data_IF_151186707330
#
_entry.id   IF_151186707330
#
_cell.length_a   1.000
_cell.length_b   1.000
_cell.length_c   1.000
_cell.angle_alpha   90.00
_cell.angle_beta   90.00
_cell.angle_gamma   90.00
#
_symmetry.space_group_name_H-M   'P 1'
#
loop_
_entity.id
_entity.type
_entity.pdbx_description
1 polymer ?
#
# COMPACT_ATOMS: atom_id res chain seq x y z
N UNK A 1 -17.55 4.28 -0.86
CA UNK A 1 -17.77 4.61 -0.08
C UNK A 1 -18.51 6.18 0.15
N UNK A 2 -18.95 6.77 1.04
CA UNK A 2 -18.87 8.31 1.45
C UNK A 2 -18.00 8.76 1.95
N UNK A 3 -16.88 8.45 2.23
CA UNK A 3 -16.10 8.72 3.69
C UNK A 3 -14.46 8.00 3.58
N UNK A 4 -14.37 6.86 2.89
CA UNK A 4 -13.03 6.53 2.54
C UNK A 4 -12.71 6.55 0.90
N UNK A 5 -11.77 7.07 0.39
CA UNK A 5 -11.44 7.39 -0.68
C UNK A 5 -10.00 6.50 -0.59
N UNK A 6 -9.66 6.01 -2.38
CA UNK A 6 -8.18 5.77 -2.32
C UNK A 6 -7.76 6.81 -3.68
N UNK A 7 -6.90 6.98 -4.43
CA UNK A 7 -6.09 7.20 -5.43
C UNK A 7 -5.11 6.22 -5.59
N UNK A 8 -5.19 5.94 -6.94
CA UNK A 8 -4.16 4.47 -7.38
C UNK A 8 -3.90 4.94 -8.61
N UNK A 9 -2.49 5.44 -8.98
CA UNK A 9 -1.76 5.37 -10.07
C UNK A 9 -1.28 3.96 -10.76
N UNK A 10 -0.97 4.36 -11.74
CA UNK A 10 -0.65 3.03 -12.89
C UNK A 10 0.44 1.97 -12.52
N UNK A 11 1.33 2.39 -11.27
CA UNK A 11 2.21 2.11 -10.67
C UNK A 11 1.90 1.26 -9.68
N UNK A 12 0.53 1.44 -9.12
CA UNK A 12 0.08 1.08 -8.39
C UNK A 12 0.72 2.19 -6.40
N UNK A 13 1.14 3.08 -7.03
CA UNK A 13 1.61 4.20 -6.18
C UNK A 13 -0.23 4.97 -5.77
N UNK A 14 -0.03 5.89 -4.83
CA UNK A 14 -1.10 6.56 -4.23
C UNK A 14 -1.25 6.59 -2.85
N UNK A 15 -2.47 7.17 -2.55
CA UNK A 15 -3.08 6.84 -1.21
C UNK A 15 -4.07 7.36 -0.89
N UNK A 16 -4.42 6.31 0.60
CA UNK A 16 -5.92 6.44 0.60
C UNK A 16 -6.20 7.49 2.06
N UNK A 17 -7.37 7.98 2.05
CA UNK A 17 -7.69 8.59 3.01
C UNK A 17 -9.48 9.13 3.49
N UNK A 18 -9.51 9.74 4.70
CA UNK A 18 -10.73 9.15 5.41
C UNK A 18 -11.72 10.79 5.75
N UNK A 19 -12.56 10.91 4.49
CA UNK A 19 -13.43 12.50 4.27
C UNK A 19 -12.21 13.62 3.46
N UNK A 20 -11.18 13.40 4.12
CA UNK A 20 -10.70 15.06 3.74
C UNK A 20 -8.66 14.21 3.45
N UNK A 21 -8.69 14.83 2.50
CA UNK A 21 -7.59 13.90 1.72
C UNK A 21 -6.02 14.59 2.26
N UNK A 22 -5.99 16.14 2.82
CA UNK A 22 -5.24 16.20 3.81
C UNK A 22 -5.04 16.64 5.28
N UNK A 23 -6.20 16.65 5.83
CA UNK A 23 -5.96 16.15 7.62
C UNK A 23 -6.37 15.09 7.80
N UNK A 24 -7.25 14.08 7.40
CA UNK A 24 -6.89 12.69 7.44
C UNK A 24 -6.13 11.87 6.47
N UNK A 25 -5.41 12.29 5.63
CA UNK A 25 -4.50 11.12 5.50
C UNK A 25 -4.30 9.83 6.38
N UNK A 26 -4.52 8.67 5.61
CA UNK A 26 -4.06 7.33 6.11
C UNK A 26 -2.46 6.54 5.78
N UNK A 27 -2.61 6.69 4.25
CA UNK A 27 -1.22 6.36 3.48
C UNK A 27 -0.57 7.55 2.99
N UNK A 28 0.90 7.60 3.24
CA UNK A 28 1.91 8.68 2.81
C UNK A 28 2.09 9.00 1.47
N UNK A 29 2.06 9.90 0.82
CA UNK A 29 2.36 10.04 -0.49
C UNK A 29 3.02 11.37 -1.36
N UNK A 30 4.22 11.78 -1.33
CA UNK A 30 4.41 12.66 -1.46
C UNK A 30 4.58 13.09 -3.05
N UNK A 31 4.03 14.06 -3.86
CA UNK A 31 4.04 14.33 -4.97
C UNK A 31 5.07 14.94 -5.97
N UNK A 32 6.42 15.06 -5.25
CA UNK A 32 7.40 15.75 -5.61
C UNK A 32 8.85 14.82 -5.10
N UNK A 33 8.24 13.41 -4.98
CA UNK A 33 9.38 12.44 -4.86
C UNK A 33 9.81 11.88 -6.43
N UNK A 34 11.29 11.45 -5.93
CA UNK A 34 11.99 10.67 -7.13
C UNK A 34 12.53 9.75 -6.66
N UNK A 35 12.28 8.38 -7.31
CA UNK A 35 11.24 8.18 -8.46
C UNK A 35 10.00 8.47 -7.82
N UNK A 36 9.15 9.04 -8.58
CA UNK A 36 7.32 9.25 -8.52
C UNK A 36 6.78 7.81 -8.21
N UNK A 37 5.62 8.15 -7.72
CA UNK A 37 4.64 6.74 -6.94
C UNK A 37 5.93 5.82 -5.72
N UNK A 38 6.72 6.32 -5.31
CA UNK A 38 7.69 5.28 -4.32
C UNK A 38 6.80 5.32 -3.04
N UNK A 39 5.68 5.68 -2.41
CA UNK A 39 5.22 6.21 -1.45
C UNK A 39 3.96 5.15 -1.24
N UNK A 40 3.13 4.78 0.02
CA UNK A 40 1.96 4.41 0.12
C UNK A 40 2.01 2.78 0.61
N UNK A 41 1.48 2.13 -0.14
CA UNK A 41 1.57 0.82 0.16
C UNK A 41 2.25 -0.30 -1.50
N UNK A 42 2.74 -1.13 -1.13
CA UNK A 42 3.36 -2.02 -2.07
C UNK A 42 3.60 -3.36 -1.33
N UNK A 43 3.68 -4.56 -2.49
CA UNK A 43 3.73 -6.00 -2.33
C UNK A 43 4.80 -6.33 -2.95
N UNK A 44 5.99 -7.02 -2.43
CA UNK A 44 6.89 -7.30 -2.49
C UNK A 44 6.94 -8.76 -3.11
N UNK A 45 7.19 -9.40 -3.86
CA UNK A 45 7.60 -10.53 -4.21
C UNK A 45 9.24 -10.94 -4.44
N UNK A 46 9.64 -11.70 -3.24
CA UNK A 46 10.78 -12.36 -3.59
C UNK A 46 10.27 -13.91 -3.64
N UNK A 47 11.74 -13.96 -4.90
CA UNK A 47 12.43 -15.67 -5.87
C UNK A 47 13.07 -15.31 -5.86
N UNK A 48 14.12 -16.16 -4.98
CA UNK A 48 15.32 -16.59 -4.95
C UNK A 48 16.07 -14.77 -4.55
N UNK A 49 16.91 -14.64 -5.46
CA UNK A 49 17.89 -13.24 -5.26
C UNK A 49 17.07 -11.97 -5.88
N UNK A 50 15.88 -12.98 -6.76
CA UNK A 50 15.17 -11.73 -7.50
C UNK A 50 14.16 -10.83 -6.96
N UNK A 51 13.75 -9.88 -6.66
CA UNK A 51 12.95 -9.51 -5.92
C UNK A 51 11.88 -8.62 -6.90
N UNK A 52 10.83 -8.25 -6.97
CA UNK A 52 9.67 -7.69 -8.15
C UNK A 52 8.52 -7.13 -7.16
N UNK A 53 7.45 -6.09 -7.89
CA UNK A 53 6.41 -6.14 -7.50
C UNK A 53 5.13 -6.15 -8.90
N UNK A 54 4.00 -6.37 -8.25
CA UNK A 54 3.26 -5.98 -9.65
C UNK A 54 3.16 -4.72 -10.71
N UNK A 55 3.50 -3.50 -9.60
CA UNK A 55 3.34 -2.31 -10.26
C UNK A 55 4.30 -1.93 -11.02
N UNK A 56 6.04 -2.76 -10.75
CA UNK A 56 7.11 -2.26 -11.26
C UNK A 56 7.63 -1.31 -10.23
N UNK A 57 7.13 -0.03 -10.22
CA UNK A 57 7.54 0.83 -9.23
C UNK A 57 7.47 0.24 -7.81
N UNK A 58 8.43 0.55 -6.95
CA UNK A 58 9.44 0.73 -6.90
C UNK A 58 10.66 0.13 -7.12
N UNK A 59 10.40 -0.92 -7.60
CA UNK A 59 11.77 -2.10 -7.53
C UNK A 59 12.21 -1.79 -8.90
N UNK A 60 11.69 -1.47 -10.19
CA UNK A 60 12.08 -1.33 -11.36
C UNK A 60 12.64 -2.25 -11.59
N UNK A 61 12.49 -3.63 -11.41
CA UNK A 61 12.76 -4.75 -12.07
C UNK A 61 11.76 -5.07 -13.06
N UNK A 62 12.64 -5.42 -14.20
CA UNK A 62 11.70 -5.69 -15.49
C UNK A 62 10.79 -6.42 -15.56
N UNK A 63 9.76 -7.05 -15.77
CA UNK A 63 8.76 -7.16 -16.09
C UNK A 63 8.03 -8.25 -16.99
N UNK A 64 8.38 -9.85 -17.11
CA UNK A 64 7.94 -10.45 -18.36
C UNK A 64 6.44 -9.60 -19.04
N UNK A 65 5.60 -9.62 -18.12
CA UNK A 65 4.20 -8.95 -18.74
C UNK A 65 4.12 -7.84 -17.35
N UNK A 66 3.24 -6.57 -17.81
CA UNK A 66 2.11 -5.81 -17.08
C UNK A 66 1.37 -5.54 -17.79
N UNK A 67 0.37 -5.25 -17.17
CA UNK A 67 -1.09 -4.71 -17.27
C UNK A 67 -1.57 -3.86 -15.94
N UNK A 68 -2.33 -2.71 -16.32
CA UNK A 68 -3.16 -1.68 -15.63
C UNK A 68 -4.16 -1.44 -15.89
N UNK A 69 -5.52 -1.91 -15.27
CA UNK A 69 -6.79 -1.41 -15.46
C UNK A 69 -7.40 -0.78 -14.66
N UNK A 70 -7.90 0.54 -14.53
CA UNK A 70 -8.71 1.21 -13.81
C UNK A 70 -10.62 1.42 -14.46
N UNK A 71 -11.20 0.70 -13.79
CA UNK A 71 -12.79 1.18 -13.71
C UNK A 71 -13.18 1.81 -13.10
N UNK A 72 -14.52 1.54 -12.88
CA UNK A 72 -15.32 2.47 -11.67
C UNK A 72 -15.18 2.34 -10.13
N UNK A 73 -14.48 2.02 -9.89
CA UNK A 73 -14.51 1.78 -8.15
C UNK A 73 -13.40 0.98 -8.30
N UNK A 74 -12.53 0.03 -8.89
CA UNK A 74 -11.69 -0.52 -8.82
C UNK A 74 -10.21 0.03 -9.03
N UNK A 75 -9.04 -0.55 -9.15
CA UNK A 75 -7.50 -0.47 -10.00
C UNK A 75 -7.47 -2.22 -10.11
N UNK A 76 -7.01 -2.90 -11.16
CA UNK A 76 -5.96 -4.20 -10.76
C UNK A 76 -5.01 -4.06 -11.61
N UNK A 77 -3.67 -4.26 -11.50
CA UNK A 77 -2.87 -4.38 -11.83
C UNK A 77 -2.43 -5.54 -11.86
N UNK A 78 -1.49 -6.02 -12.92
CA UNK A 78 -0.93 -7.55 -13.05
C UNK A 78 0.10 -7.51 -13.95
N UNK A 79 1.59 -8.03 -12.64
CA UNK A 79 2.64 -8.15 -13.23
C UNK A 79 3.35 -9.61 -13.44
N UNK A 80 3.70 -9.99 -13.81
CA UNK A 80 4.31 -11.66 -14.36
C UNK A 80 5.70 -11.46 -14.61
N UNK A 81 6.31 -11.98 -13.62
CA UNK A 81 7.97 -12.35 -13.53
C UNK A 81 8.09 -14.01 -13.55
N UNK A 82 9.15 -14.94 -14.37
CA UNK A 82 9.62 -15.78 -14.78
C UNK A 82 8.56 -16.79 -14.30
N UNK A 83 7.08 -17.10 -14.91
CA UNK A 83 6.12 -17.70 -15.07
C UNK A 83 5.29 -17.78 -13.15
N UNK A 84 5.45 -16.68 -12.78
CA UNK A 84 4.85 -15.99 -11.61
C UNK A 84 3.41 -14.87 -11.81
N UNK A 85 2.43 -15.25 -11.50
CA UNK A 85 2.02 -14.00 -12.03
C UNK A 85 1.18 -13.32 -10.42
N UNK A 86 0.76 -12.20 -10.62
CA UNK A 86 0.73 -11.52 -9.51
C UNK A 86 -0.35 -10.26 -10.04
N UNK A 87 -1.71 -10.96 -9.60
CA UNK A 87 -2.69 -9.64 -9.81
C UNK A 87 -3.49 -9.03 -8.73
N UNK A 88 -2.82 -7.75 -8.27
CA UNK A 88 -3.40 -7.04 -7.86
C UNK A 88 -4.67 -6.10 -7.67
N UNK A 89 -5.79 -6.29 -7.29
CA UNK A 89 -7.32 -5.35 -6.93
C UNK A 89 -7.25 -5.02 -5.83
N UNK A 90 -7.60 -3.69 -6.28
CA UNK A 90 -7.28 -2.18 -5.30
C UNK A 90 -9.10 -1.67 -5.29
N UNK A 91 -9.35 -1.48 -3.91
CA UNK A 91 -11.02 -1.11 -4.45
C UNK A 91 -11.58 -0.68 -2.27
N UNK A 92 -12.26 0.41 -2.71
CA UNK A 92 -13.24 0.57 -1.69
C UNK A 92 -13.97 0.68 -1.42
N UNK A 93 -14.93 -0.47 -0.69
CA UNK A 93 -16.34 -1.31 -0.37
C UNK A 93 -17.27 0.09 -0.19
N UNK A 94 -18.20 -0.53 -1.16
CA UNK A 94 -19.56 0.63 -0.37
C UNK A 94 -20.38 0.64 0.95
N UNK A 95 -19.93 1.58 2.00
CA UNK A 95 -20.85 1.52 2.87
C UNK A 95 -19.37 1.49 4.38
N UNK A 96 -18.17 0.76 3.46
CA UNK A 96 -16.97 0.56 4.87
C UNK A 96 -16.00 1.57 4.40
N UNK A 97 -15.31 2.24 5.75
CA UNK A 97 -13.96 3.16 6.12
C UNK A 97 -13.13 1.94 5.31
N UNK A 98 -12.54 1.25 4.72
CA UNK A 98 -11.49 0.67 4.42
C UNK A 98 -11.40 0.49 2.70
N UNK A 99 -9.66 0.37 2.48
CA UNK A 99 -9.55 -0.04 1.31
C UNK A 99 -9.25 -2.07 1.43
N UNK A 100 -9.30 -2.44 0.39
CA UNK A 100 -9.06 -3.23 0.22
C UNK A 100 -8.70 -3.84 -0.93
N UNK A 101 -7.30 -4.33 -0.69
CA UNK A 101 -6.08 -4.88 -1.85
C UNK A 101 -5.86 -6.56 -1.93
N UNK A 102 -6.54 -7.04 -2.65
CA UNK A 102 -6.57 -8.68 -2.77
C UNK A 102 -5.71 -8.85 -3.72
N UNK A 103 -4.68 -9.62 -3.47
CA UNK A 103 -3.32 -9.79 -4.45
C UNK A 103 -4.03 -11.32 -4.21
N UNK A 104 -3.58 -11.65 -5.80
CA UNK A 104 -3.71 -13.68 -6.31
C UNK A 104 -2.44 -13.76 -7.04
N UNK A 105 -2.15 -14.89 -6.15
CA UNK A 105 -0.50 -15.32 -6.79
C UNK A 105 -0.89 -16.04 -7.66
N UNK A 106 -0.14 -16.53 -9.35
CA UNK A 106 -0.39 -17.85 -9.70
C UNK A 106 0.50 -18.10 -10.57
N UNK A 107 0.92 -19.53 -9.95
CA UNK A 107 2.31 -20.35 -10.46
C UNK A 107 1.74 -20.93 -12.09
N UNK A 108 2.65 -20.50 -13.11
CA UNK A 108 2.21 -20.75 -14.69
C UNK A 108 3.63 -21.36 -15.20
N UNK A 109 3.99 -21.88 -13.83
CA UNK A 109 5.12 -22.75 -14.24
C UNK A 109 4.31 -24.74 -14.32
N UNK A 110 5.35 -24.90 -14.49
CA UNK A 110 4.83 -27.02 -14.75
C UNK A 110 5.76 -27.45 -13.38
N UNK A 111 6.24 -25.98 -12.77
CA UNK A 111 7.15 -26.80 -11.29
C UNK A 111 6.74 -26.08 -10.08
N UNK A 112 7.25 -26.35 -9.14
CA UNK A 112 6.80 -25.76 -8.03
C UNK A 112 7.67 -24.39 -7.77
N UNK A 113 7.01 -23.88 -7.03
CA UNK A 113 7.60 -22.20 -7.13
C UNK A 113 8.01 -22.03 -5.45
N UNK A 114 8.85 -21.45 -4.63
CA UNK A 114 9.06 -21.15 -3.55
C UNK A 114 8.85 -19.26 -3.73
N UNK A 115 8.43 -18.61 -2.80
CA UNK A 115 8.82 -17.40 -2.87
C UNK A 115 8.04 -16.72 -1.45
N UNK A 116 8.18 -15.27 -1.36
CA UNK A 116 7.92 -14.60 -0.03
C UNK A 116 7.56 -13.33 -0.69
N UNK A 117 6.32 -13.16 0.29
CA UNK A 117 5.39 -11.79 -0.08
C UNK A 117 5.54 -11.16 1.47
N UNK A 118 6.29 -9.80 0.94
CA UNK A 118 6.27 -8.33 1.93
C UNK A 118 4.85 -7.32 1.50
N UNK A 119 4.31 -7.31 2.29
CA UNK A 119 3.32 -6.65 2.22
C UNK A 119 3.76 -4.98 2.95
N UNK A 120 3.92 -3.74 1.99
CA UNK A 120 4.78 -2.40 2.64
C UNK A 120 3.39 -1.31 3.00
N UNK A 121 3.57 -0.60 4.12
CA UNK A 121 2.52 0.29 4.33
C UNK A 121 3.46 1.86 5.05
N UNK A 122 3.48 2.35 4.41
CA UNK A 122 4.00 3.83 5.04
C UNK A 122 2.64 5.14 5.76
N UNK A 123 2.26 4.80 6.51
CA UNK A 123 1.48 5.76 7.13
C UNK A 123 1.45 6.88 7.05
N UNK A 124 0.74 7.86 6.78
CA UNK A 124 0.58 9.39 6.99
C UNK A 124 0.43 9.61 8.31
N UNK A 125 0.86 10.97 9.09
CA UNK A 125 0.89 11.42 10.14
C UNK A 125 -0.12 12.23 10.16
N UNK A 126 -1.62 11.98 9.20
CA UNK A 126 -2.85 12.58 9.48
C UNK A 126 -3.04 13.65 8.50
N UNK A 127 -1.96 14.94 9.06
CA UNK A 127 -2.03 15.98 8.04
C UNK A 127 -0.79 16.00 7.05
N UNK A 128 -1.27 15.94 6.26
CA UNK A 128 -0.30 15.39 4.61
C UNK A 128 0.82 16.40 4.65
N UNK A 129 0.20 18.08 4.65
CA UNK A 129 1.31 18.31 4.53
C UNK A 129 2.18 18.97 5.72
N UNK A 130 1.89 18.54 6.98
CA UNK A 130 3.08 18.78 7.82
C UNK A 130 3.55 17.60 7.69
N UNK A 131 3.65 16.49 7.64
CA UNK A 131 4.22 15.14 7.03
C UNK A 131 4.77 15.31 5.97
N UNK A 132 4.54 16.11 5.08
CA UNK A 132 5.08 15.97 3.77
C UNK A 132 6.57 17.72 4.28
N UNK A 133 6.67 18.18 4.98
CA UNK A 133 7.35 19.15 5.89
C UNK A 133 8.41 18.36 7.08
N UNK A 134 9.60 18.62 6.92
CA UNK A 134 10.79 18.43 7.83
C UNK A 134 10.44 19.00 9.03
N UNK A 135 10.26 20.35 9.16
CA UNK A 135 9.87 20.66 10.78
C UNK A 135 8.65 20.35 11.40
N UNK A 136 7.53 20.41 10.42
CA UNK A 136 6.67 20.14 11.24
C UNK A 136 6.05 18.94 11.38
N UNK A 137 6.41 17.91 10.85
CA UNK A 137 6.21 16.66 11.42
C UNK A 137 7.13 16.04 12.61
N UNK A 138 8.30 16.91 12.48
CA UNK A 138 8.83 16.50 14.44
C UNK A 138 7.92 16.58 15.41
N UNK A 139 6.25 17.82 14.99
CA UNK A 139 5.80 17.83 16.33
C UNK A 139 4.22 16.50 16.15
N UNK A 140 4.48 15.88 15.48
CA UNK A 140 3.23 14.38 15.25
C UNK A 140 4.43 13.34 15.42
N UNK A 141 3.60 12.35 16.68
CA UNK A 141 4.77 11.20 16.74
C UNK A 141 3.27 10.03 16.49
N UNK A 142 3.96 8.98 15.95
CA UNK A 142 3.15 7.82 15.25
C UNK A 142 3.65 6.85 16.17
N UNK A 143 2.85 5.95 16.82
CA UNK A 143 3.24 4.86 17.77
C UNK A 143 2.50 3.44 17.17
N UNK A 144 3.05 2.43 16.87
CA UNK A 144 3.12 0.93 16.42
C UNK A 144 2.68 0.34 17.08
N UNK A 145 1.96 -0.32 17.21
CA UNK A 145 1.30 -1.79 17.41
C UNK A 145 1.07 -3.33 16.76
N UNK A 146 1.71 -4.00 17.00
CA UNK A 146 1.51 -5.15 16.26
C UNK A 146 0.70 -6.26 16.99
N UNK A 147 -0.90 -6.72 16.59
CA UNK A 147 -1.49 -7.81 17.25
C UNK A 147 -1.53 -9.11 15.91
N UNK A 148 -0.93 -10.25 15.74
CA UNK A 148 -1.33 -11.28 15.04
C UNK A 148 -1.00 -10.82 13.90
N UNK A 149 -1.82 -10.34 12.55
CA UNK A 149 -1.55 -10.22 11.59
C UNK A 149 -2.29 -8.48 11.25
N UNK A 150 -2.34 -7.74 12.22
CA UNK A 150 -2.64 -6.39 12.51
C UNK A 150 -1.87 -5.09 12.62
N UNK A 151 -1.59 -4.60 12.12
CA UNK A 151 -0.57 -3.41 12.57
C UNK A 151 -1.73 -2.34 12.68
N UNK A 152 -1.42 -1.64 13.80
CA UNK A 152 -2.30 -0.16 14.66
C UNK A 152 -1.70 0.76 14.71
N UNK A 153 -1.58 1.58 14.24
CA UNK A 153 -0.61 2.72 13.78
C UNK A 153 -1.60 4.09 14.17
N UNK A 154 -1.23 4.70 15.58
CA UNK A 154 -1.81 5.94 16.23
C UNK A 154 -0.81 6.69 16.06
N UNK A 155 -1.70 8.00 15.56
CA UNK A 155 -0.69 9.38 14.96
C UNK A 155 -1.30 10.15 16.60
N UNK A 156 -0.93 11.03 17.18
CA UNK A 156 -0.60 11.73 18.11
C UNK A 156 -0.07 13.45 17.72
N UNK A 157 -0.90 14.33 17.43
CA UNK A 157 -0.70 15.74 16.85
C UNK A 157 -1.16 16.55 17.41
N UNK A 158 -0.21 17.51 18.30
CA UNK A 158 -1.17 18.96 19.53
C UNK A 158 -2.05 18.22 19.84
N UNK A 159 -3.38 19.24 19.76
CA UNK A 159 -4.88 18.92 19.82
C UNK A 159 -5.58 17.37 18.99
N UNK A 160 -4.98 16.63 18.45
CA UNK A 160 -5.53 15.36 17.74
C UNK A 160 -4.66 14.43 18.50
N UNK A 161 -5.49 13.40 19.32
CA UNK A 161 -4.93 12.52 19.90
C UNK A 161 -6.02 11.64 19.51
N UNK A 162 -5.17 10.01 19.19
CA UNK A 162 -6.33 8.74 19.56
C UNK A 162 -6.94 8.60 18.28
N UNK A 163 -6.05 8.98 17.16
CA UNK A 163 -6.58 8.93 15.95
C UNK A 163 -5.75 7.47 15.13
N UNK A 164 -6.39 6.23 14.96
CA UNK A 164 -6.12 5.51 14.98
C UNK A 164 -6.23 4.68 13.00
N UNK A 165 -4.68 4.07 12.51
CA UNK A 165 -5.37 3.83 11.60
C UNK A 165 -4.73 2.20 11.42
N UNK A 166 -5.32 1.43 10.55
CA UNK A 166 -5.03 -0.34 10.80
C UNK A 166 -4.68 -0.63 9.57
N UNK A 167 -3.58 -1.43 9.55
CA UNK A 167 -3.06 -2.71 8.43
C UNK A 167 -3.16 -3.95 8.67
N UNK A 168 -4.13 -4.78 8.17
CA UNK A 168 -4.54 -6.29 7.90
C UNK A 168 -4.33 -7.29 7.03
N UNK A 169 -4.11 -8.12 7.37
CA UNK A 169 -4.20 -9.14 6.39
C UNK A 169 -4.55 -10.33 6.84
N UNK A 170 -5.16 -11.58 5.85
CA UNK A 170 -6.70 -12.01 6.41
C UNK A 170 -5.70 -13.73 6.06
N UNK A 171 -4.53 -13.87 6.26
CA UNK A 171 -3.58 -14.93 6.35
C UNK A 171 -2.56 -14.63 7.66
N UNK A 172 -2.04 -16.10 8.68
CA UNK A 172 -0.80 -15.98 9.30
C UNK A 172 0.17 -15.34 8.57
N UNK A 173 0.97 -14.17 9.35
CA UNK A 173 1.71 -13.75 8.71
C UNK A 173 3.32 -14.41 9.62
N UNK A 174 4.87 -14.78 8.78
CA UNK A 174 5.66 -15.14 9.41
C UNK A 174 6.39 -14.24 10.49
N UNK A 175 6.30 -12.84 9.98
CA UNK A 175 6.92 -12.09 10.62
C UNK A 175 6.80 -10.24 10.16
N UNK A 176 7.06 -9.42 11.28
CA UNK A 176 7.06 -7.91 11.01
C UNK A 176 8.63 -7.48 10.46
#
# INVERSE_FOLDING_TARGET
SEAFFSLVSHTAGGYSFYKDAKLRRITRYRYNNVPADSNGRYYYIKEGSTIWNPGWQPTQTELDFYECRHGLGYSIITGKKNRLAARLELFVPVGDNCEIDRLVLTNESDAPKSFTVFSYVEFCLWNAVDDSTNFQRNFSTGEVEVEGSTIYHKTEYRERRDHYALYTVNAPVDGF
#
